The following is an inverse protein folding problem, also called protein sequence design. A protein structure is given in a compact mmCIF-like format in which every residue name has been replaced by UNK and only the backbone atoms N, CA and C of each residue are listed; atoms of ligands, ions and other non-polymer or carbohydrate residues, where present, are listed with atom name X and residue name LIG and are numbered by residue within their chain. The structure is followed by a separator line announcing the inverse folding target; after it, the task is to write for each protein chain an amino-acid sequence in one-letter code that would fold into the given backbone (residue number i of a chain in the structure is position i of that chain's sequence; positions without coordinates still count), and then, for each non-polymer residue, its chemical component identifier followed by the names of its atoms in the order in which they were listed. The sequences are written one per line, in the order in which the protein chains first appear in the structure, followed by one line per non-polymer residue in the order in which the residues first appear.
data_IF_737175225741
#
_entry.id   IF_737175225741
#
_cell.length_a   1.000
_cell.length_b   1.000
_cell.length_c   1.000
_cell.angle_alpha   90.00
_cell.angle_beta   90.00
_cell.angle_gamma   90.00
#
_symmetry.space_group_name_H-M   'P 1'
#
loop_
_entity.id
_entity.type
_entity.pdbx_description
1 polymer ?
#
# COMPACT_ATOMS: atom_id res chain seq x y z
N UNK A 1 -32.99 7.28 -5.56
CA UNK A 1 -31.36 8.07 -5.05
C UNK A 1 -30.66 6.79 -5.76
N UNK A 2 -30.31 7.56 -7.26
CA UNK A 2 -28.63 6.49 -7.62
C UNK A 2 -27.57 7.27 -7.01
N UNK A 3 -27.42 6.83 -5.47
CA UNK A 3 -25.83 7.06 -4.69
C UNK A 3 -24.60 7.08 -6.02
N UNK A 4 -24.09 8.28 -5.86
CA UNK A 4 -22.18 8.14 -6.93
C UNK A 4 -21.97 7.32 -6.30
N UNK A 5 -21.31 6.31 -6.82
CA UNK A 5 -19.75 5.39 -6.19
C UNK A 5 -18.94 6.16 -5.45
N UNK A 6 -18.63 6.05 -4.68
CA UNK A 6 -17.39 6.71 -4.49
C UNK A 6 -16.00 6.33 -4.52
N UNK A 7 -15.09 6.94 -4.31
CA UNK A 7 -13.29 6.11 -4.49
C UNK A 7 -13.42 5.72 -3.35
N UNK A 8 -13.94 6.12 -1.92
CA UNK A 8 -14.11 5.19 -1.10
C UNK A 8 -14.58 3.67 -1.08
N UNK A 9 -15.79 4.06 -1.73
CA UNK A 9 -16.84 2.38 -2.01
C UNK A 9 -16.03 1.62 -2.95
N UNK A 10 -15.66 2.11 -4.11
CA UNK A 10 -14.39 1.18 -4.78
C UNK A 10 -13.22 0.58 -4.17
N UNK A 11 -12.82 1.69 -3.23
CA UNK A 11 -11.74 0.60 -2.45
C UNK A 11 -12.05 -0.17 -1.31
N UNK A 12 -13.13 -0.39 -0.36
CA UNK A 12 -13.87 -0.73 0.11
C UNK A 12 -14.41 -1.86 -0.66
N UNK A 13 -15.30 -2.12 -1.65
CA UNK A 13 -15.62 -3.00 -2.75
C UNK A 13 -14.33 -3.98 -2.71
N UNK A 14 -12.95 -3.26 -3.19
CA UNK A 14 -11.75 -4.47 -3.40
C UNK A 14 -11.62 -4.82 -2.09
N UNK A 15 -11.50 -4.24 -1.14
CA UNK A 15 -11.05 -5.11 0.34
C UNK A 15 -12.26 -6.19 0.13
N UNK A 16 -13.54 -6.30 0.16
CA UNK A 16 -14.35 -7.24 0.08
C UNK A 16 -14.04 -8.55 -0.69
N UNK A 17 -13.32 -7.84 -1.64
CA UNK A 17 -13.05 -9.27 -2.88
C UNK A 17 -11.54 -9.58 -2.64
N UNK A 18 -10.51 -9.11 -1.91
CA UNK A 18 -9.64 -9.60 -1.46
C UNK A 18 -10.01 -10.85 -0.19
N UNK A 19 -10.63 -10.55 0.20
CA UNK A 19 -11.34 -11.23 1.50
C UNK A 19 -11.75 -12.72 0.89
N UNK A 20 -12.38 -12.32 -0.11
CA UNK A 20 -12.68 -13.59 -0.72
C UNK A 20 -11.47 -14.59 -1.56
N UNK A 21 -10.32 -14.05 -1.55
CA UNK A 21 -9.37 -14.03 -2.61
C UNK A 21 -8.48 -15.32 -1.74
N UNK A 22 -8.63 -16.45 -2.61
CA UNK A 22 -7.78 -17.57 -2.50
C UNK A 22 -6.48 -18.09 -2.87
N UNK A 23 -5.33 -17.91 -2.62
CA UNK A 23 -3.40 -17.78 -3.44
C UNK A 23 -3.12 -19.11 -3.00
N UNK A 24 -3.11 -19.86 -4.11
CA UNK A 24 -2.17 -20.96 -4.19
C UNK A 24 -0.84 -20.78 -3.73
N UNK A 25 -0.31 -20.78 -3.42
CA UNK A 25 1.79 -20.11 -3.06
C UNK A 25 2.36 -22.06 -2.94
N UNK A 26 3.84 -21.43 -3.76
CA UNK A 26 4.88 -22.51 -3.17
C UNK A 26 4.96 -22.98 -1.49
N UNK A 27 5.21 -24.21 -1.25
CA UNK A 27 5.68 -24.56 -0.10
C UNK A 27 6.37 -23.63 0.32
N UNK A 28 6.33 -23.20 2.18
CA UNK A 28 7.20 -22.19 2.87
C UNK A 28 6.81 -20.73 2.61
N UNK A 29 5.84 -20.95 1.97
CA UNK A 29 4.66 -18.96 1.51
C UNK A 29 3.68 -19.09 1.97
N UNK A 30 3.27 -17.79 2.87
CA UNK A 30 1.69 -17.90 3.14
C UNK A 30 1.33 -16.88 2.89
N UNK A 31 0.19 -16.59 3.07
CA UNK A 31 -0.69 -15.10 2.58
C UNK A 31 -1.05 -14.87 4.37
N UNK A 32 -0.97 -13.25 4.30
CA UNK A 32 -1.81 -13.07 5.37
C UNK A 32 -2.64 -12.06 4.89
N UNK A 33 -3.80 -12.30 4.90
CA UNK A 33 -4.87 -11.34 5.12
C UNK A 33 -5.86 -10.54 5.97
N UNK A 34 -6.01 -9.43 5.95
CA UNK A 34 -6.80 -8.90 6.97
C UNK A 34 -7.69 -8.48 6.75
N UNK A 35 -8.56 -9.23 5.92
CA UNK A 35 -9.79 -8.82 5.14
C UNK A 35 -10.46 -9.97 5.19
N UNK A 36 -9.99 -11.13 5.51
CA UNK A 36 -10.56 -12.54 5.88
C UNK A 36 -10.16 -12.93 7.58
N UNK A 37 -9.41 -12.36 7.63
CA UNK A 37 -8.78 -12.76 9.57
C UNK A 37 -9.50 -12.86 10.46
N UNK A 38 -8.97 -13.66 11.69
CA UNK A 38 -9.52 -13.61 13.06
C UNK A 38 -10.16 -12.11 13.68
N UNK A 39 -9.52 -10.87 12.55
CA UNK A 39 -9.89 -9.78 13.17
C UNK A 39 -10.81 -8.44 12.09
N UNK A 40 -11.28 -9.53 11.06
CA UNK A 40 -11.67 -8.81 10.18
C UNK A 40 -12.72 -7.91 10.20
N UNK A 41 -13.80 -8.31 11.20
CA UNK A 41 -14.34 -7.25 11.40
C UNK A 41 -14.06 -6.00 11.75
N UNK A 42 -13.07 -5.89 12.84
CA UNK A 42 -12.50 -4.43 13.66
C UNK A 42 -11.95 -4.31 12.34
N UNK A 43 -10.83 -4.63 11.60
CA UNK A 43 -10.36 -4.02 9.92
C UNK A 43 -11.22 -3.60 9.10
N UNK A 44 -12.53 -4.19 9.09
CA UNK A 44 -13.73 -3.33 8.34
C UNK A 44 -14.10 -1.95 8.71
N UNK A 45 -14.28 -2.10 10.12
CA UNK A 45 -14.55 -1.04 11.21
C UNK A 45 -13.38 0.34 10.53
N UNK A 46 -12.32 -0.10 10.88
CA UNK A 46 -11.06 0.81 10.57
C UNK A 46 -11.36 1.47 9.14
N UNK A 47 -10.99 0.79 8.28
CA UNK A 47 -11.06 1.24 6.87
C UNK A 47 -11.94 1.38 6.48
N UNK A 48 -13.55 1.04 7.16
CA UNK A 48 -14.84 2.02 6.77
C UNK A 48 -14.33 3.68 6.82
N UNK A 49 -13.94 3.70 8.33
CA UNK A 49 -13.96 5.00 8.54
C UNK A 49 -13.16 5.58 8.02
N UNK A 50 -11.96 4.85 7.91
CA UNK A 50 -10.40 5.69 7.48
C UNK A 50 -10.99 5.74 5.82
N UNK A 51 -11.63 5.28 5.47
CA UNK A 51 -11.62 5.34 3.99
C UNK A 51 -12.63 6.41 3.20
N UNK A 52 -14.29 6.32 3.87
CA UNK A 52 -15.05 7.66 4.55
C UNK A 52 -14.63 8.75 4.34
N UNK A 53 -13.83 8.89 5.29
CA UNK A 53 -12.88 10.33 6.01
C UNK A 53 -12.18 11.40 4.65
N UNK A 54 -11.83 10.28 4.05
CA UNK A 54 -10.47 10.69 3.46
C UNK A 54 -10.96 10.60 1.67
N UNK A 55 -11.40 10.13 1.50
CA UNK A 55 -12.11 9.29 -0.21
C UNK A 55 -13.83 9.53 -0.29
N UNK A 56 -14.79 10.59 0.82
CA UNK A 56 -16.14 9.85 0.07
C UNK A 56 -16.20 10.90 -0.68
N UNK A 57 -15.45 11.07 -2.56
CA UNK A 57 -16.06 11.43 -3.24
C UNK A 57 -15.23 10.94 -4.65
N UNK A 58 -15.23 11.54 -5.91
CA UNK A 58 -15.14 10.59 -6.92
C UNK A 58 -14.12 11.15 -7.71
N UNK A 59 -13.12 12.85 -7.11
CA UNK A 59 -12.20 12.67 -7.67
C UNK A 59 -11.00 12.03 -8.10
N UNK A 60 -10.45 11.89 -9.35
CA UNK A 60 -9.51 11.55 -9.47
C UNK A 60 -8.06 11.45 -8.84
N UNK A 61 -7.45 10.39 -8.08
CA UNK A 61 -6.37 10.85 -7.80
C UNK A 61 -5.00 9.19 -7.89
N UNK A 62 -3.92 9.94 -8.43
CA UNK A 62 -2.24 9.18 -8.80
C UNK A 62 -2.16 7.99 -7.42
N UNK A 63 -1.93 6.41 -7.86
CA UNK A 63 -1.96 5.76 -7.11
C UNK A 63 0.01 5.69 -6.50
N UNK A 64 -0.07 5.50 -5.56
CA UNK A 64 1.30 5.54 -4.66
C UNK A 64 0.89 4.29 -4.25
N UNK A 65 2.41 3.31 -5.24
CA UNK A 65 2.51 1.68 -4.96
C UNK A 65 3.42 1.10 -4.00
N UNK A 66 3.27 0.61 -2.51
CA UNK A 66 4.40 -0.43 -2.16
C UNK A 66 4.27 -1.75 -3.13
N UNK A 67 5.19 -2.67 -2.45
CA UNK A 67 5.48 -4.08 -2.79
C UNK A 67 3.86 -4.77 -2.73
N UNK A 68 4.02 -5.04 -1.03
CA UNK A 68 3.21 -5.66 -0.56
C UNK A 68 3.20 -5.33 0.96
N UNK A 69 1.83 -5.43 2.28
CA UNK A 69 1.81 -5.09 3.28
C UNK A 69 2.59 -5.92 4.13
N UNK A 70 3.18 -4.84 5.47
CA UNK A 70 3.83 -5.77 6.18
C UNK A 70 3.39 -6.09 7.41
N UNK A 71 3.71 -7.68 8.16
CA UNK A 71 3.13 -8.66 8.46
C UNK A 71 2.69 -7.53 10.09
N UNK A 72 3.07 -6.78 10.08
CA UNK A 72 2.73 -5.70 11.47
C UNK A 72 2.73 -4.50 11.09
N UNK A 73 2.06 -4.20 10.51
CA UNK A 73 1.54 -3.14 9.94
C UNK A 73 0.32 -3.51 9.07
N UNK A 74 0.42 -3.17 7.89
CA UNK A 74 -1.08 -2.54 6.59
C UNK A 74 -1.61 -4.53 6.80
N UNK A 75 -0.86 -5.29 6.72
CA UNK A 75 -1.20 -6.67 6.64
C UNK A 75 -2.16 -7.07 8.20
N UNK A 76 -2.30 -6.08 9.11
CA UNK A 76 -3.09 -6.13 10.38
C UNK A 76 -4.18 -5.14 9.96
N UNK A 77 -4.10 -3.77 9.84
CA UNK A 77 -4.88 -2.96 9.53
C UNK A 77 -5.69 -3.07 8.77
N UNK A 78 -5.37 -3.21 7.51
CA UNK A 78 -6.19 -2.93 6.15
C UNK A 78 -5.58 -1.72 5.39
N UNK A 79 -5.35 -1.07 6.22
CA UNK A 79 -4.98 0.54 5.94
C UNK A 79 -3.25 0.73 5.28
N UNK A 80 -2.93 1.35 4.08
CA UNK A 80 -1.71 1.08 3.41
C UNK A 80 -0.92 2.26 4.41
N UNK A 81 0.30 2.38 4.73
CA UNK A 81 0.84 2.78 5.28
C UNK A 81 0.80 3.61 6.71
N UNK A 82 -0.52 3.34 7.20
CA UNK A 82 -0.93 4.36 8.09
C UNK A 82 -0.52 3.65 9.50
N UNK A 83 -0.17 4.58 10.42
CA UNK A 83 0.25 3.72 11.98
C UNK A 83 -0.94 3.62 12.72
N UNK A 84 -1.13 3.01 13.47
CA UNK A 84 -2.40 2.11 14.26
C UNK A 84 -3.19 3.42 15.07
N UNK A 85 -2.17 4.10 15.52
CA UNK A 85 -2.78 5.33 16.72
C UNK A 85 -3.25 6.18 16.06
N UNK A 86 -2.45 6.54 14.63
CA UNK A 86 -3.24 7.39 14.28
C UNK A 86 -4.42 6.95 13.47
N UNK A 87 -4.65 5.44 13.05
CA UNK A 87 -5.85 4.90 13.19
C UNK A 87 -7.40 4.86 13.85
N UNK A 88 -7.03 4.43 15.03
CA UNK A 88 -7.30 4.70 16.15
C UNK A 88 -8.18 6.22 16.37
N UNK A 89 -6.89 7.15 15.94
CA UNK A 89 -7.50 8.34 16.48
C UNK A 89 -8.17 8.89 15.29
N UNK A 90 -8.24 8.44 14.24
CA UNK A 90 -9.55 8.57 12.95
C UNK A 90 -10.86 7.84 13.23
N UNK A 91 -10.60 6.82 13.49
CA UNK A 91 -11.92 5.39 13.75
C UNK A 91 -12.25 5.62 14.87
N UNK A 92 -11.84 5.73 15.93
CA UNK A 92 -12.57 5.76 17.43
C UNK A 92 -12.52 4.13 17.63
N UNK A 93 -12.02 3.08 17.21
CA UNK A 93 -11.80 1.54 17.14
C UNK A 93 -10.29 1.39 17.86
N UNK A 94 -10.28 1.17 19.08
CA UNK A 94 -9.01 0.53 19.57
C UNK A 94 -7.98 -0.64 18.71
N UNK A 95 -6.98 -0.23 17.96
CA UNK A 95 -6.14 -1.28 17.44
C UNK A 95 -5.14 -1.37 17.99
N UNK A 96 -4.48 -0.58 18.63
CA UNK A 96 -3.12 -0.42 19.08
C UNK A 96 -2.58 -1.86 20.79
N UNK A 97 -3.81 -2.82 20.82
CA UNK A 97 -3.78 -3.30 21.53
C UNK A 97 -3.09 -5.13 20.98
N UNK A 98 -1.61 -5.33 21.48
CA UNK A 98 -0.87 -5.95 20.23
C UNK A 98 -0.15 -5.55 19.24
N UNK A 99 -0.23 -4.69 18.48
CA UNK A 99 0.40 -4.12 17.42
C UNK A 99 1.61 -3.10 17.48
N UNK A 100 2.77 -3.99 17.60
CA UNK A 100 4.31 -3.19 17.34
C UNK A 100 4.50 -2.81 16.04
N UNK A 101 3.80 -1.69 15.63
CA UNK A 101 4.16 -1.05 13.89
C UNK A 101 5.69 -0.81 14.17
N UNK A 102 6.33 -1.01 12.74
CA UNK A 102 7.57 -0.32 12.29
C UNK A 102 7.29 1.20 12.47
N UNK A 103 7.93 1.95 13.73
CA UNK A 103 7.69 3.48 13.95
C UNK A 103 8.66 4.42 12.71
N UNK A 104 9.84 3.94 12.29
CA UNK A 104 10.76 4.37 11.78
C UNK A 104 10.52 4.64 10.19
N UNK A 105 9.59 3.11 9.52
CA UNK A 105 9.16 3.99 7.98
C UNK A 105 8.01 4.25 8.00
N UNK A 106 7.03 4.41 8.77
CA UNK A 106 5.84 5.07 9.11
C UNK A 106 5.75 6.09 9.31
N UNK A 107 7.00 6.80 10.64
CA UNK A 107 7.43 8.01 10.82
C UNK A 107 7.96 9.31 9.82
N UNK A 108 8.47 8.56 8.75
CA UNK A 108 8.87 9.00 7.48
C UNK A 108 8.15 9.41 6.21
N UNK A 109 7.24 8.47 5.68
CA UNK A 109 6.17 8.94 5.06
C UNK A 109 4.90 9.97 5.72
N UNK A 110 5.14 9.69 7.08
CA UNK A 110 3.95 10.78 8.08
C UNK A 110 4.97 12.36 8.07
N UNK A 111 5.88 12.26 7.92
CA UNK A 111 6.84 13.53 8.05
C UNK A 111 6.96 14.09 6.48
N UNK A 112 6.81 13.59 5.07
CA UNK A 112 6.70 13.59 3.56
C UNK A 112 5.26 14.06 3.87
N UNK A 113 4.25 13.30 4.01
CA UNK A 113 2.76 13.47 4.04
C UNK A 113 2.09 15.30 4.83
N UNK A 114 2.92 15.10 5.93
CA UNK A 114 2.63 16.87 6.90
C UNK A 114 3.47 17.94 5.97
N UNK A 115 4.43 17.44 5.28
CA UNK A 115 5.44 18.79 4.54
C UNK A 115 5.01 18.09 3.44
N UNK A 116 3.90 17.71 2.81
CA UNK A 116 3.11 17.79 1.50
C UNK A 116 1.54 18.55 1.96
N UNK A 117 0.96 19.02 3.04
CA UNK A 117 -0.06 19.87 3.74
C UNK A 117 -1.10 19.25 4.76
N UNK A 118 -0.08 17.82 4.91
CA UNK A 118 -1.20 17.40 5.57
C UNK A 118 -2.15 16.30 5.11
N UNK A 119 -2.13 15.57 6.28
CA UNK A 119 -3.57 14.12 5.28
C UNK A 119 -4.39 14.29 4.50
N UNK A 120 -5.38 15.11 4.85
CA UNK A 120 -6.83 15.66 4.24
C UNK A 120 -6.01 16.01 2.19
N UNK A 121 -4.79 17.10 2.51
CA UNK A 121 -4.19 17.05 1.12
C UNK A 121 -3.57 16.33 0.39
N UNK A 122 -3.33 15.27 1.22
CA UNK A 122 -2.09 14.17 0.55
C UNK A 122 -3.07 13.30 0.12
N UNK A 123 -4.04 12.58 0.49
CA UNK A 123 -5.35 11.87 0.49
C UNK A 123 -6.66 12.80 -0.44
N UNK A 124 -6.49 13.85 -0.65
CA UNK A 124 -6.60 14.69 -2.10
C UNK A 124 -6.96 14.27 -3.43
N UNK A 125 -5.07 13.50 -3.33
CA UNK A 125 -4.21 14.01 -4.24
C UNK A 125 -3.78 12.62 -4.80
N UNK A 126 -4.05 11.68 -3.72
CA UNK A 126 -3.16 10.22 -3.76
C UNK A 126 -4.09 9.05 -3.08
N UNK A 127 -3.55 8.19 -3.02
CA UNK A 127 -4.65 6.51 -3.25
C UNK A 127 -3.27 6.01 -3.05
N UNK A 128 -3.13 5.57 -1.59
CA UNK A 128 -2.09 5.04 -1.22
C UNK A 128 -2.40 3.18 -1.26
N UNK A 129 -1.92 2.49 -2.11
CA UNK A 129 -1.51 0.54 -2.02
C UNK A 129 -0.25 0.13 -2.17
N UNK A 130 -0.69 -1.21 -2.28
CA UNK A 130 0.14 -2.31 -2.85
C UNK A 130 0.55 -2.75 -4.48
N UNK A 131 1.04 -3.22 -4.68
CA UNK A 131 1.27 -3.69 -6.40
C UNK A 131 1.12 -5.50 -5.88
N UNK A 132 1.10 -6.12 -4.43
CA UNK A 132 0.47 -6.91 -4.22
C UNK A 132 -0.31 -6.25 -2.55
N UNK A 133 -1.31 -6.61 -2.53
CA UNK A 133 -2.20 -6.28 -1.44
C UNK A 133 -2.66 -6.68 -0.28
N UNK A 134 -2.02 -8.04 -0.96
CA UNK A 134 -1.99 -8.77 0.50
C UNK A 134 -0.71 -8.87 1.19
N UNK A 135 -0.42 -9.40 2.17
CA UNK A 135 0.48 -9.81 3.43
C UNK A 135 1.39 -11.14 2.81
N UNK A 136 2.62 -10.90 2.49
CA UNK A 136 3.58 -12.39 2.54
C UNK A 136 4.73 -12.38 3.47
N UNK A 137 4.57 -14.11 3.93
CA UNK A 137 5.05 -14.25 4.44
C UNK A 137 5.88 -15.54 4.62
N UNK A 138 7.47 -16.05 4.57
CA UNK A 138 7.53 -16.75 4.04
C UNK A 138 8.30 -18.01 5.74
N UNK A 139 8.32 -19.16 6.02
CA UNK A 139 8.85 -20.03 7.00
C UNK A 139 10.66 -19.96 6.82
N UNK A 140 11.21 -19.42 7.66
CA UNK A 140 12.48 -19.70 8.01
C UNK A 140 13.10 -20.55 8.55
N UNK A 141 14.59 -21.11 8.32
CA UNK A 141 15.22 -22.23 8.59
C UNK A 141 14.75 -23.11 10.11
N UNK A 142 14.43 -21.93 10.80
CA UNK A 142 14.33 -21.89 12.44
C UNK A 142 12.33 -22.08 12.64
N UNK A 143 11.78 -22.50 11.40
CA UNK A 143 10.54 -22.55 11.89
C UNK A 143 9.18 -21.60 12.15
N UNK A 144 10.03 -20.05 12.10
CA UNK A 144 8.95 -18.82 12.16
C UNK A 144 9.20 -18.20 10.90
N UNK A 145 7.38 -17.78 10.78
CA UNK A 145 7.57 -16.88 9.58
C UNK A 145 7.92 -15.68 9.60
N UNK A 146 8.27 -14.81 8.88
CA UNK A 146 8.95 -13.51 8.87
C UNK A 146 8.55 -12.83 6.76
N UNK A 147 8.52 -11.87 7.06
CA UNK A 147 8.28 -11.13 6.18
C UNK A 147 8.76 -10.96 4.62
N UNK A 148 8.37 -11.45 3.61
CA UNK A 148 8.31 -11.34 2.63
C UNK A 148 7.78 -10.40 1.16
N UNK A 149 8.40 -10.16 0.26
CA UNK A 149 7.72 -9.84 -1.25
C UNK A 149 7.68 -10.85 -2.19
N UNK A 150 6.73 -10.44 -2.65
CA UNK A 150 6.20 -11.37 -4.03
C UNK A 150 7.20 -11.29 -4.89
N UNK A 151 8.61 -10.70 -5.02
CA UNK A 151 9.53 -10.82 -5.66
C UNK A 151 10.77 -11.61 -4.81
N UNK A 152 10.52 -12.18 -3.78
CA UNK A 152 11.38 -13.22 -2.92
C UNK A 152 12.11 -14.18 -3.90
N UNK A 153 11.25 -14.88 -4.91
CA UNK A 153 12.10 -15.69 -5.47
C UNK A 153 10.86 -15.54 -6.82
N UNK A 154 11.87 -16.00 -8.30
CA UNK A 154 11.21 -16.04 -9.28
C UNK A 154 9.94 -17.41 -9.39
N UNK A 155 10.23 -18.34 -8.46
CA UNK A 155 8.99 -19.24 -8.48
C UNK A 155 8.08 -18.50 -7.70
N UNK A 156 7.69 -17.74 -6.83
CA UNK A 156 6.67 -16.83 -5.90
C UNK A 156 5.90 -15.86 -6.81
N UNK A 157 6.88 -15.06 -7.71
CA UNK A 157 6.53 -14.52 -8.43
C UNK A 157 5.82 -14.65 -9.64
N UNK A 158 6.56 -15.96 -10.49
CA UNK A 158 5.24 -16.88 -11.12
C UNK A 158 3.96 -16.83 -11.04
N UNK A 159 3.82 -17.72 -9.51
CA UNK A 159 2.51 -18.14 -8.67
C UNK A 159 1.45 -16.60 -8.81
N UNK A 160 2.20 -15.63 -8.43
CA UNK A 160 1.82 -14.54 -7.95
C UNK A 160 1.01 -13.38 -9.49
N UNK A 161 1.50 -14.02 -10.58
CA UNK A 161 1.99 -12.88 -11.83
C UNK A 161 0.32 -12.82 -11.88
N UNK A 162 -0.44 -13.54 -11.91
CA UNK A 162 -1.82 -13.20 -12.44
C UNK A 162 -2.71 -11.97 -11.75
N UNK A 163 -2.48 -12.91 -10.43
CA UNK A 163 -3.04 -11.77 -9.42
C UNK A 163 -2.61 -10.80 -9.25
N UNK A 164 -1.36 -10.50 -9.14
CA UNK A 164 -1.05 -8.82 -8.84
C UNK A 164 -1.33 -8.13 -10.24
N UNK A 165 -1.35 -8.72 -11.27
CA UNK A 165 -2.01 -7.24 -12.86
C UNK A 165 -3.33 -7.50 -12.26
N UNK A 166 -4.37 -8.65 -11.86
CA UNK A 166 -5.55 -8.06 -11.76
C UNK A 166 -5.93 -7.38 -10.76
N UNK A 167 -5.08 -6.99 -9.77
CA UNK A 167 -4.90 -6.81 -8.48
C UNK A 167 -4.61 -5.20 -8.95
N UNK A 168 -3.30 -5.05 -9.83
CA UNK A 168 -3.70 -3.61 -10.45
C UNK A 168 -4.91 -3.29 -11.62
N UNK A 169 -5.38 -4.15 -12.20
CA UNK A 169 -6.67 -3.41 -12.81
C UNK A 169 -7.70 -3.11 -12.16
N UNK A 170 -7.91 -3.72 -11.07
CA UNK A 170 -8.98 -3.22 -9.67
C UNK A 170 -8.52 -1.87 -9.27
N UNK A 171 -7.30 -1.75 -9.30
CA UNK A 171 -6.73 -0.29 -8.27
C UNK A 171 -7.08 0.61 -9.69
N UNK A 172 -7.17 0.35 -10.71
CA UNK A 172 -7.31 1.41 -11.76
C UNK A 172 -8.67 1.78 -11.56
N UNK A 173 -9.74 1.22 -11.25
CA UNK A 173 -11.24 1.34 -11.11
C UNK A 173 -11.40 1.62 -9.80
N UNK A 174 -10.61 2.37 -9.11
CA UNK A 174 -10.42 3.65 -8.08
C UNK A 174 -10.92 4.73 -8.29
N UNK A 175 -11.26 5.41 -10.11
CA UNK A 175 -10.96 6.23 -10.42
C UNK A 175 -9.55 6.94 -10.39
N UNK A 176 -8.60 6.12 -10.81
CA UNK A 176 -6.97 6.71 -10.94
C UNK A 176 -6.87 7.49 -12.10
N UNK A 177 -6.23 8.68 -11.25
CA UNK A 177 -5.58 9.43 -12.40
C UNK A 177 -4.64 9.05 -12.54
N UNK A 178 -4.42 8.21 -13.91
CA UNK A 178 -3.34 7.23 -14.87
C UNK A 178 -1.82 8.33 -15.47
N UNK A 179 -2.28 9.34 -15.69
CA UNK A 179 -1.13 10.24 -15.95
C UNK A 179 0.52 9.63 -14.61
N UNK A 180 0.37 9.49 -13.52
CA UNK A 180 1.80 9.28 -13.12
C UNK A 180 1.31 7.90 -11.84
N UNK A 181 1.88 7.12 -11.80
CA UNK A 181 2.13 6.14 -10.80
C UNK A 181 3.14 6.01 -9.95
N UNK A 182 3.47 6.55 -8.78
CA UNK A 182 5.03 6.00 -7.76
C UNK A 182 4.85 5.28 -7.26
N UNK A 183 6.26 4.43 -7.44
CA UNK A 183 6.38 2.86 -6.83
C UNK A 183 7.69 3.42 -5.60
N UNK A 184 6.78 3.13 -4.48
CA UNK A 184 7.99 3.14 -3.35
C UNK A 184 8.94 1.86 -3.38
N UNK A 185 10.20 1.56 -3.43
CA UNK A 185 10.79 0.73 -3.77
C UNK A 185 11.70 0.66 -5.31
N UNK A 186 12.36 1.45 -5.25
CA UNK A 186 13.27 1.64 -6.40
C UNK A 186 13.80 0.41 -7.24
N UNK A 187 13.94 -0.68 -6.62
CA UNK A 187 14.35 -1.91 -6.96
C UNK A 187 13.58 -2.65 -7.44
N UNK A 188 13.55 -4.46 -7.06
CA UNK A 188 12.97 -5.31 -7.78
C UNK A 188 11.20 -4.89 -7.96
N UNK A 189 10.68 -3.83 -6.64
CA UNK A 189 8.89 -3.37 -7.24
C UNK A 189 8.91 -2.54 -8.30
N UNK A 190 9.95 -1.80 -8.85
CA UNK A 190 9.72 -0.68 -9.86
C UNK A 190 10.06 -1.17 -11.19
N UNK A 191 11.12 -2.62 -11.08
CA UNK A 191 11.44 -3.51 -12.02
C UNK A 191 10.01 -3.98 -12.84
N UNK A 192 9.26 -5.03 -11.68
CA UNK A 192 8.12 -5.36 -12.05
C UNK A 192 6.83 -4.53 -12.39
N UNK A 193 6.44 -3.55 -11.66
CA UNK A 193 5.82 -2.49 -12.27
C UNK A 193 6.07 -1.69 -13.41
N UNK A 194 7.39 -1.46 -14.04
CA UNK A 194 7.72 -0.89 -15.25
C UNK A 194 7.35 -2.25 -16.29
N UNK A 195 7.74 -3.60 -16.28
CA UNK A 195 7.61 -4.19 -17.03
C UNK A 195 6.17 -4.99 -17.31
N UNK A 196 5.42 -4.44 -16.45
CA UNK A 196 3.75 -4.92 -16.21
C UNK A 196 3.25 -3.54 -17.16
N UNK A 197 3.24 -2.79 -17.13
CA UNK A 197 3.33 -0.63 -17.61
C UNK A 197 3.44 -0.99 -19.05
N UNK A 198 4.88 -1.68 -19.33
CA UNK A 198 5.55 -1.62 -20.79
C UNK A 198 4.86 -2.44 -21.59
N UNK A 199 4.01 -3.43 -21.22
CA UNK A 199 3.08 -4.63 -21.81
C UNK A 199 1.57 -3.91 -21.96
N UNK A 200 1.06 -3.09 -20.90
CA UNK A 200 -0.37 -3.01 -21.04
C UNK A 200 -0.48 -1.73 -20.73
N UNK A 201 0.17 -0.84 -20.79
CA UNK A 201 0.65 1.09 -20.75
C UNK A 201 -1.21 1.42 -19.75
N UNK A 202 -1.04 1.14 -18.34
CA UNK A 202 -1.76 1.33 -17.33
C UNK A 202 -1.39 2.43 -16.70
N UNK A 203 -0.14 3.56 -17.13
CA UNK A 203 0.05 4.81 -17.02
C UNK A 203 0.93 5.15 -18.05
N UNK A 204 0.76 6.29 -17.99
CA UNK A 204 1.90 7.62 -18.88
C UNK A 204 3.28 7.63 -18.26
N UNK A 205 3.03 7.35 -16.96
CA UNK A 205 5.12 7.43 -16.30
C UNK A 205 4.36 6.74 -14.49
N UNK A 206 5.61 5.67 -14.54
CA UNK A 206 6.12 5.63 -13.75
C UNK A 206 7.31 6.14 -13.17
N UNK A 207 7.16 6.68 -11.71
CA UNK A 207 7.98 7.29 -10.82
C UNK A 207 8.31 6.52 -9.59
N UNK A 208 10.02 6.26 -9.52
CA UNK A 208 10.70 5.70 -8.61
C UNK A 208 9.89 6.58 -7.14
N UNK A 209 10.52 5.99 -6.12
CA UNK A 209 10.33 6.48 -4.81
C UNK A 209 11.67 5.11 -4.04
N UNK A 210 12.37 5.66 -3.03
CA UNK A 210 13.18 4.87 -2.21
C UNK A 210 12.25 4.04 -1.26
N UNK A 211 12.43 2.76 -1.00
CA UNK A 211 11.52 2.78 0.27
C UNK A 211 12.05 3.61 1.63
N UNK A 212 11.10 3.89 2.11
CA UNK A 212 11.64 4.45 3.46
C UNK A 212 12.19 3.87 4.68
N UNK A 213 12.57 2.11 4.66
CA UNK A 213 13.14 1.49 5.09
C UNK A 213 14.68 1.43 4.67
N UNK A 214 15.07 1.48 3.60
CA UNK A 214 16.31 1.98 3.07
C UNK A 214 16.30 3.58 3.51
N UNK A 215 15.80 4.02 3.38
CA UNK A 215 16.18 5.34 4.12
C UNK A 215 16.43 5.43 5.52
N UNK A 216 16.07 4.90 6.70
CA UNK A 216 16.09 4.94 7.87
C UNK A 216 16.73 4.13 8.41
N UNK A 217 17.32 2.98 7.99
CA UNK A 217 17.79 1.76 8.36
C UNK A 217 19.39 2.50 7.93
N UNK A 218 19.94 2.71 6.71
CA UNK A 218 21.00 2.15 6.08
C UNK A 218 21.12 4.19 5.41
N UNK A 219 20.46 5.20 5.46
CA UNK A 219 20.37 6.45 5.19
C UNK A 219 19.80 7.64 6.00
N UNK A 220 20.47 7.03 7.17
CA UNK A 220 19.46 7.99 8.30
C UNK A 220 19.94 9.60 8.21
N UNK A 221 21.18 9.47 7.51
CA UNK A 221 21.79 10.93 7.66
C UNK A 221 21.69 11.72 6.62
N UNK A 222 20.81 11.46 5.31
CA UNK A 222 20.19 11.90 4.35
C UNK A 222 18.42 12.02 4.26
N UNK A 223 18.02 11.71 5.54
CA UNK A 223 16.68 11.66 5.46
C UNK A 223 16.00 12.63 4.82
N UNK A 224 16.51 14.29 5.07
CA UNK A 224 16.16 15.11 4.76
C UNK A 224 16.28 14.99 3.01
N UNK A 225 17.10 14.92 2.87
CA UNK A 225 17.38 14.59 1.28
C UNK A 225 16.53 14.06 0.70
N UNK A 226 16.25 12.90 1.10
CA UNK A 226 15.14 11.86 0.54
C UNK A 226 13.59 12.67 0.48
N UNK A 227 13.43 13.12 1.80
CA UNK A 227 12.47 13.68 1.97
C UNK A 227 11.70 15.09 1.22
N UNK A 228 13.16 15.66 0.86
CA UNK A 228 12.84 16.67 -0.69
C UNK A 228 12.72 15.89 -1.53
N UNK A 229 13.02 14.91 -1.91
CA UNK A 229 12.92 14.35 -3.35
C UNK A 229 11.73 13.39 -3.90
N UNK A 230 11.55 13.32 -2.17
CA UNK A 230 9.39 12.63 -2.30
C UNK A 230 8.29 13.76 -2.68
N UNK A 231 9.12 15.32 -1.89
CA UNK A 231 8.05 15.92 -1.93
C UNK A 231 8.04 16.75 -3.31
N UNK A 232 8.93 17.05 -4.21
CA UNK A 232 9.10 17.22 -5.43
C UNK A 232 8.91 16.29 -6.45
N UNK A 233 8.67 15.08 -6.56
CA UNK A 233 8.05 14.30 -6.77
C UNK A 233 6.71 14.31 -6.99
N UNK A 234 6.55 14.42 -6.16
CA UNK A 234 4.86 14.15 -5.53
C UNK A 234 3.86 15.50 -6.01
N UNK A 235 4.75 16.95 -5.79
CA UNK A 235 4.24 17.71 -6.45
C UNK A 235 4.74 17.97 -8.11
N UNK A 236 5.17 16.71 -8.60
CA UNK A 236 5.59 17.04 -10.12
C UNK A 236 6.32 18.37 -10.30
N UNK A 237 7.10 18.69 -9.76
CA UNK A 237 8.43 19.50 -10.20
C UNK A 237 9.35 18.80 -10.20
N UNK A 238 10.05 18.88 -11.63
CA UNK A 238 10.32 18.16 -12.32
C UNK A 238 12.12 18.77 -12.28
N UNK A 239 12.95 17.68 -11.67
CA UNK A 239 14.58 18.22 -11.87
C UNK A 239 15.10 18.46 -13.11
#
# INVERSE_FOLDING_TARGET
MNGRTTVADRILQFNEELAETTLELPPGFAVINPFSGPQKERVREVTTAFYHKYYDDDRPRRLVLGSSPARRGTAVTGVPFEDAKLLESDSGVDIADGYAVSRPSAGFLHDVIARYGGRTRFYADFVMSFVCPLGLVRTNPQGSEVNCNYYESKKLMEFLRSFLVEALERQLEFGTDTSVCYCIGSGENFKFLSAVNDGQGYFEKIVPLEHPRFITQYNGGRKEEFAEKYLSALRGESD
#
